data_IF_627180565741
#
_entry.id   IF_627180565741
#
_cell.length_a   1.000
_cell.length_b   1.000
_cell.length_c   1.000
_cell.angle_alpha   90.00
_cell.angle_beta   90.00
_cell.angle_gamma   90.00
#
_symmetry.space_group_name_H-M   'P 1'
#
loop_
_entity.id
_entity.type
_entity.pdbx_description
1 polymer ?
#
# COMPACT_ATOMS: atom_id res chain seq x y z
N UNK A 1 19.64 -11.61 -18.27
CA UNK A 1 19.84 -12.37 -16.82
C UNK A 1 19.71 -13.60 -16.70
N UNK A 2 20.77 -14.31 -16.18
CA UNK A 2 21.17 -15.95 -15.93
C UNK A 2 19.79 -16.06 -14.88
N UNK A 3 18.85 -16.85 -14.89
CA UNK A 3 17.82 -17.22 -14.06
C UNK A 3 18.09 -18.57 -13.31
N UNK A 4 19.22 -19.40 -13.07
CA UNK A 4 19.30 -20.82 -12.26
C UNK A 4 18.29 -20.95 -11.60
N UNK A 5 17.99 -22.20 -11.69
CA UNK A 5 17.23 -23.15 -10.41
C UNK A 5 15.73 -23.53 -11.57
N UNK A 6 15.25 -24.95 -11.10
CA UNK A 6 15.61 -25.76 -10.55
C UNK A 6 15.19 -26.96 -11.11
N UNK A 7 15.55 -28.33 -10.63
CA UNK A 7 14.95 -29.86 -10.99
C UNK A 7 14.71 -30.48 -12.34
N UNK A 8 15.51 -31.43 -12.45
CA UNK A 8 14.72 -32.09 -13.68
C UNK A 8 13.06 -32.32 -13.96
N UNK A 9 12.72 -31.86 -14.98
CA UNK A 9 11.14 -32.17 -15.09
C UNK A 9 10.28 -30.66 -14.57
N UNK A 10 10.62 -29.81 -13.87
CA UNK A 10 9.99 -28.50 -13.79
C UNK A 10 10.37 -27.22 -14.76
N UNK A 11 8.71 -26.65 -14.32
CA UNK A 11 8.87 -25.75 -15.28
C UNK A 11 9.57 -24.58 -15.04
N UNK A 12 10.54 -23.93 -15.87
CA UNK A 12 11.11 -23.00 -15.02
C UNK A 12 10.30 -21.46 -14.75
N UNK A 13 10.17 -21.15 -13.39
CA UNK A 13 9.10 -19.67 -13.20
C UNK A 13 10.13 -18.60 -13.48
N UNK A 14 9.90 -18.15 -14.55
CA UNK A 14 10.01 -16.70 -14.65
C UNK A 14 9.20 -15.87 -14.78
N UNK A 15 9.35 -14.14 -14.68
CA UNK A 15 8.61 -12.81 -14.68
C UNK A 15 8.35 -13.19 -16.04
N UNK A 16 6.85 -13.35 -16.46
CA UNK A 16 6.09 -13.40 -17.11
C UNK A 16 5.84 -11.63 -18.02
N UNK A 17 6.86 -11.25 -18.61
CA UNK A 17 7.28 -9.86 -19.73
C UNK A 17 7.32 -10.04 -21.13
N UNK A 18 6.91 -8.55 -21.70
CA UNK A 18 6.89 -8.97 -22.83
C UNK A 18 8.19 -8.76 -23.02
N UNK A 19 8.91 -9.48 -24.38
CA UNK A 19 10.43 -9.43 -24.80
C UNK A 19 10.34 -8.79 -25.71
N UNK A 20 11.07 -7.28 -25.54
CA UNK A 20 11.14 -6.33 -26.55
C UNK A 20 12.27 -6.84 -27.35
N UNK A 21 12.01 -7.03 -28.60
CA UNK A 21 12.88 -7.48 -30.07
C UNK A 21 13.30 -6.33 -30.46
N UNK A 22 13.00 -4.65 -30.53
CA UNK A 22 12.98 -4.04 -31.61
C UNK A 22 15.03 -3.52 -32.15
N UNK A 23 15.42 -3.96 -30.92
CA UNK A 23 17.23 -3.66 -30.99
C UNK A 23 17.82 -4.97 -31.44
N UNK A 24 17.38 -6.16 -32.41
CA UNK A 24 17.21 -7.43 -32.54
C UNK A 24 16.67 -7.51 -34.30
N UNK A 25 16.18 -6.52 -34.65
CA UNK A 25 15.16 -6.32 -35.45
C UNK A 25 16.05 -5.63 -36.92
N UNK A 26 15.98 -6.10 -37.90
CA UNK A 26 16.10 -5.13 -39.35
C UNK A 26 15.02 -4.25 -39.37
N UNK A 27 14.84 -3.21 -39.70
CA UNK A 27 14.27 -1.77 -39.50
C UNK A 27 14.20 -1.29 -41.39
N UNK A 28 14.16 -2.45 -42.38
CA UNK A 28 14.02 -2.41 -43.21
C UNK A 28 13.39 -2.60 -44.44
N UNK A 29 13.33 -2.95 -45.62
CA UNK A 29 12.65 -4.39 -46.65
C UNK A 29 13.27 -5.71 -46.42
N UNK A 30 14.47 -6.02 -45.54
CA UNK A 30 14.91 -7.00 -44.88
C UNK A 30 14.02 -8.31 -44.37
N UNK A 31 13.76 -9.83 -44.50
CA UNK A 31 12.71 -10.48 -43.63
C UNK A 31 13.13 -10.59 -42.53
N UNK A 32 12.62 -10.24 -41.13
CA UNK A 32 13.21 -10.69 -40.48
C UNK A 32 12.45 -11.96 -39.61
N UNK A 33 13.32 -13.39 -39.08
CA UNK A 33 12.98 -14.35 -38.55
C UNK A 33 13.20 -14.43 -37.32
N UNK A 34 11.83 -15.14 -36.66
CA UNK A 34 11.91 -15.30 -35.37
C UNK A 34 11.59 -17.17 -34.81
N UNK A 35 12.82 -17.72 -34.56
CA UNK A 35 12.76 -18.99 -34.19
C UNK A 35 12.26 -19.11 -32.33
N UNK A 36 11.26 -19.56 -32.24
CA UNK A 36 10.69 -20.20 -30.87
C UNK A 36 11.03 -21.47 -30.54
N UNK A 37 11.85 -22.07 -29.14
CA UNK A 37 11.62 -22.92 -28.90
C UNK A 37 11.15 -23.20 -27.50
N UNK A 38 10.66 -24.43 -27.34
CA UNK A 38 10.20 -24.64 -25.82
C UNK A 38 10.13 -25.86 -25.51
N UNK A 39 9.90 -26.26 -24.28
CA UNK A 39 10.16 -27.71 -23.12
C UNK A 39 8.85 -28.43 -23.68
N UNK A 40 8.25 -29.80 -23.34
CA UNK A 40 7.31 -30.16 -23.58
C UNK A 40 7.04 -30.30 -21.74
N UNK A 41 6.18 -29.29 -21.08
CA UNK A 41 5.81 -29.20 -19.46
C UNK A 41 4.27 -29.47 -19.64
N UNK A 42 3.31 -30.27 -20.49
CA UNK A 42 2.15 -30.66 -20.54
C UNK A 42 1.47 -29.30 -20.80
N UNK A 43 1.65 -28.25 -21.39
CA UNK A 43 0.70 -27.28 -21.82
C UNK A 43 0.82 -26.27 -23.15
N UNK A 44 0.31 -26.15 -23.26
CA UNK A 44 -0.14 -25.72 -24.73
C UNK A 44 0.28 -23.95 -24.87
N UNK A 45 1.26 -23.70 -25.70
CA UNK A 45 1.43 -22.27 -25.55
C UNK A 45 1.35 -21.26 -26.88
N UNK A 46 0.90 -19.92 -27.27
CA UNK A 46 0.56 -19.17 -28.33
C UNK A 46 1.62 -18.16 -27.79
N UNK A 47 2.08 -17.57 -29.32
CA UNK A 47 3.34 -16.56 -29.19
C UNK A 47 2.54 -15.34 -30.20
N UNK A 48 2.61 -14.00 -29.56
CA UNK A 48 1.93 -13.35 -30.32
C UNK A 48 3.20 -12.17 -30.66
N UNK A 49 3.36 -11.24 -31.75
CA UNK A 49 3.89 -10.53 -31.97
C UNK A 49 3.21 -8.80 -32.46
N UNK A 50 3.41 -8.12 -31.36
CA UNK A 50 2.58 -6.44 -31.10
C UNK A 50 4.08 -5.63 -31.92
N UNK A 51 3.06 -4.56 -32.39
CA UNK A 51 3.79 -3.01 -32.91
C UNK A 51 3.16 -2.51 -31.79
N UNK A 52 4.12 -1.70 -30.61
CA UNK A 52 3.28 -1.10 -29.47
C UNK A 52 4.13 0.23 -29.23
N UNK A 53 3.49 0.92 -28.41
CA UNK A 53 3.59 2.33 -28.51
C UNK A 53 3.86 2.46 -27.22
N UNK A 54 5.14 2.22 -26.20
CA UNK A 54 5.45 2.73 -25.18
C UNK A 54 5.02 3.66 -24.51
N UNK A 55 4.31 3.75 -23.20
CA UNK A 55 4.03 4.95 -22.85
C UNK A 55 4.89 5.32 -21.29
N UNK A 56 5.25 6.76 -21.30
CA UNK A 56 6.07 6.76 -20.05
C UNK A 56 5.23 7.16 -18.74
N UNK A 57 5.91 7.66 -17.51
CA UNK A 57 5.01 7.70 -16.49
C UNK A 57 4.25 8.69 -16.45
N UNK A 58 4.87 9.78 -17.30
CA UNK A 58 4.14 10.76 -17.38
C UNK A 58 3.10 10.74 -18.08
N UNK A 59 2.97 10.37 -19.22
CA UNK A 59 1.73 9.91 -19.90
C UNK A 59 0.80 9.60 -19.23
N UNK A 60 0.93 8.43 -18.84
CA UNK A 60 0.35 7.67 -17.94
C UNK A 60 -0.77 8.51 -16.73
N UNK A 61 0.34 9.62 -15.78
CA UNK A 61 -0.09 10.30 -14.86
C UNK A 61 -1.13 11.15 -15.07
N UNK A 62 -0.76 11.36 -16.73
CA UNK A 62 -2.04 12.89 -17.25
C UNK A 62 -3.09 12.02 -17.60
N UNK A 63 -2.76 11.40 -18.34
CA UNK A 63 -4.44 10.30 -18.20
C UNK A 63 -5.01 9.84 -16.96
N UNK A 64 -4.51 9.77 -15.54
CA UNK A 64 -4.88 9.47 -14.20
C UNK A 64 -5.69 10.52 -14.24
N UNK A 65 -4.63 11.61 -14.53
CA UNK A 65 -5.56 12.85 -13.89
C UNK A 65 -6.77 13.07 -14.71
N UNK A 66 -7.25 12.91 -15.68
CA UNK A 66 -8.25 13.33 -16.76
C UNK A 66 -9.04 12.29 -16.30
N UNK A 67 -9.07 11.20 -16.15
CA UNK A 67 -10.33 9.91 -16.01
C UNK A 67 -10.27 9.52 -15.09
N UNK A 68 -8.87 9.35 -14.20
CA UNK A 68 -9.32 8.46 -12.75
C UNK A 68 -9.57 9.35 -11.25
N UNK A 69 -9.93 10.71 -11.35
CA UNK A 69 -10.12 11.30 -10.24
C UNK A 69 -11.53 11.03 -9.77
N UNK A 70 -11.52 10.80 -8.37
CA UNK A 70 -12.74 10.33 -7.55
C UNK A 70 -13.02 11.73 -7.20
N UNK A 71 -14.88 11.37 -6.85
CA UNK A 71 -15.06 13.21 -6.46
C UNK A 71 -15.35 13.03 -4.88
N UNK A 72 -14.97 14.02 -4.13
CA UNK A 72 -15.10 14.02 -2.65
C UNK A 72 -15.78 13.34 -1.96
N UNK A 73 -17.06 13.80 -2.36
CA UNK A 73 -18.59 13.01 -1.81
C UNK A 73 -18.22 11.42 -1.96
N UNK A 74 -17.67 11.07 -2.74
CA UNK A 74 -17.64 9.55 -3.14
C UNK A 74 -17.00 9.15 -2.32
N UNK A 75 -15.64 9.88 -2.43
CA UNK A 75 -14.34 9.53 -1.09
C UNK A 75 -14.56 8.96 0.21
N UNK A 76 -15.70 10.36 0.75
CA UNK A 76 -15.95 10.50 2.01
C UNK A 76 -17.23 9.55 2.07
N UNK A 77 -18.06 8.95 1.40
CA UNK A 77 -18.58 8.34 1.39
C UNK A 77 -18.46 6.81 1.48
N UNK A 78 -17.55 6.35 0.81
CA UNK A 78 -15.71 5.10 1.12
C UNK A 78 -15.53 5.23 2.57
N UNK A 79 -14.99 6.41 3.11
CA UNK A 79 -14.84 6.55 4.67
C UNK A 79 -15.94 6.05 5.67
N UNK A 80 -17.43 6.70 5.09
CA UNK A 80 -18.16 6.42 5.93
C UNK A 80 -17.94 4.33 5.81
N UNK A 81 -18.20 4.14 4.84
CA UNK A 81 -18.59 2.91 4.69
C UNK A 81 -17.32 1.52 5.27
N UNK A 82 -16.08 2.03 5.05
CA UNK A 82 -15.08 1.22 5.66
C UNK A 82 -14.78 1.78 7.36
N UNK A 83 -15.58 2.84 7.67
CA UNK A 83 -15.50 3.06 9.62
C UNK A 83 -17.00 2.15 10.18
N UNK A 84 -17.89 1.67 8.93
CA UNK A 84 -19.63 1.22 9.91
C UNK A 84 -18.85 0.83 10.49
N UNK A 85 -19.40 0.94 11.73
CA UNK A 85 -19.39 -0.21 12.90
C UNK A 85 -19.92 -1.69 12.36
N UNK A 86 -19.49 -2.97 12.60
CA UNK A 86 -19.99 -3.75 12.46
C UNK A 86 -20.81 -4.19 14.02
N UNK A 87 -22.39 -4.25 13.86
CA UNK A 87 -23.52 -4.27 14.90
C UNK A 87 -22.42 -5.58 16.03
N UNK A 88 -21.98 -6.36 15.74
CA UNK A 88 -21.59 -7.75 16.80
C UNK A 88 -20.26 -7.68 17.19
N UNK A 89 -19.47 -6.54 16.82
CA UNK A 89 -18.25 -6.28 17.50
C UNK A 89 -18.69 -5.40 18.48
N UNK A 90 -17.74 -5.71 19.70
CA UNK A 90 -17.89 -4.96 20.89
C UNK A 90 -16.82 -4.06 20.40
N UNK A 91 -15.98 -3.73 19.90
CA UNK A 91 -14.80 -2.50 20.19
C UNK A 91 -15.38 -2.07 18.99
N UNK A 92 -15.77 -0.69 18.92
CA UNK A 92 -16.06 0.96 17.98
C UNK A 92 -14.86 1.51 17.86
N UNK A 93 -14.67 1.35 16.23
CA UNK A 93 -13.41 1.93 15.71
C UNK A 93 -14.31 3.43 15.19
N UNK A 94 -13.96 4.45 16.33
CA UNK A 94 -14.71 6.12 16.52
C UNK A 94 -13.59 7.15 15.11
N UNK A 95 -12.52 6.63 14.90
CA UNK A 95 -11.93 7.04 13.67
C UNK A 95 -10.95 6.19 12.94
N UNK A 96 -9.99 6.39 11.93
CA UNK A 96 -9.07 6.08 11.65
C UNK A 96 -7.94 7.18 11.08
N UNK A 97 -6.71 6.72 11.49
CA UNK A 97 -5.83 7.82 11.47
C UNK A 97 -5.04 7.32 9.81
N UNK A 98 -4.79 9.00 9.28
CA UNK A 98 -3.79 8.21 7.58
C UNK A 98 -2.99 9.49 7.48
N UNK A 99 -1.64 9.21 7.04
CA UNK A 99 -0.80 10.09 6.90
C UNK A 99 -0.91 10.85 5.67
N UNK A 100 -0.57 12.30 5.67
CA UNK A 100 -0.61 12.78 4.56
C UNK A 100 0.86 12.65 3.57
N UNK A 101 1.62 11.94 4.16
CA UNK A 101 3.20 11.25 3.48
C UNK A 101 3.00 10.25 2.62
N UNK A 102 3.83 10.34 1.95
CA UNK A 102 3.61 8.95 1.24
C UNK A 102 4.24 7.82 1.32
N UNK A 103 3.85 6.90 1.45
CA UNK A 103 4.41 5.27 2.16
C UNK A 103 5.96 5.54 1.54
N UNK A 104 5.76 5.26 0.48
CA UNK A 104 6.64 5.13 -0.73
C UNK A 104 8.04 5.95 -0.54
N UNK A 105 7.84 7.14 -0.74
CA UNK A 105 9.44 8.25 -0.98
C UNK A 105 9.32 9.05 0.29
N UNK A 106 8.48 8.60 1.52
CA UNK A 106 8.26 9.53 2.68
C UNK A 106 8.48 11.10 2.58
N UNK A 107 7.87 11.17 1.49
CA UNK A 107 7.24 12.96 1.42
C UNK A 107 5.68 12.66 1.18
N UNK A 108 5.79 14.00 1.63
CA UNK A 108 4.03 14.76 1.56
C UNK A 108 3.68 14.20 0.04
N UNK A 109 2.49 14.04 0.09
CA UNK A 109 1.80 13.27 -1.21
C UNK A 109 1.64 14.74 -1.82
N UNK A 110 1.62 14.36 -3.75
CA UNK A 110 1.21 15.38 -4.01
C UNK A 110 -0.13 15.32 -5.37
N UNK A 111 0.08 14.10 -5.54
CA UNK A 111 -1.20 12.94 -5.86
C UNK A 111 -1.92 11.96 -4.97
N UNK A 112 -2.16 12.32 -4.44
CA UNK A 112 -2.99 10.75 -3.40
C UNK A 112 -4.14 9.69 -4.46
N UNK A 113 -3.43 8.51 -4.44
CA UNK A 113 -3.54 7.57 -5.62
C UNK A 113 -3.77 6.19 -4.30
N UNK A 114 -4.64 5.30 -5.06
CA UNK A 114 -4.51 4.09 -4.14
C UNK A 114 -5.37 3.03 -5.34
N UNK A 115 -5.13 1.89 -5.16
CA UNK A 115 -6.70 0.98 -6.23
C UNK A 115 -7.55 1.12 -5.63
N UNK A 116 -8.60 1.06 -6.40
CA UNK A 116 -10.13 1.10 -6.25
C UNK A 116 -10.33 -0.36 -4.72
N UNK A 117 -10.01 -1.43 -5.26
CA UNK A 117 -10.11 -2.79 -4.32
C UNK A 117 -9.12 -2.87 -3.38
N UNK A 118 -8.41 -1.41 -3.07
CA UNK A 118 -7.75 -1.64 -1.38
C UNK A 118 -8.60 -1.35 -0.61
N UNK A 119 -8.24 -2.18 0.52
CA UNK A 119 -9.11 -1.90 1.72
C UNK A 119 -9.17 -0.82 2.55
N UNK A 120 -8.18 -0.26 2.90
CA UNK A 120 -7.16 0.69 3.51
C UNK A 120 -7.44 2.11 3.02
N UNK A 121 -7.72 2.92 3.90
CA UNK A 121 -7.99 4.24 3.14
C UNK A 121 -6.55 5.09 3.12
N UNK A 122 -5.42 4.71 3.48
CA UNK A 122 -3.85 5.30 3.31
C UNK A 122 -3.96 5.34 1.83
N UNK A 123 -3.27 6.48 1.16
CA UNK A 123 -2.84 6.71 -0.33
C UNK A 123 -1.65 6.59 -0.51
N UNK A 124 -0.94 6.51 -1.71
CA UNK A 124 0.13 6.80 -2.01
C UNK A 124 0.48 7.27 -3.32
N UNK A 125 1.77 8.11 -3.44
CA UNK A 125 1.84 9.41 -4.26
C UNK A 125 1.83 8.60 -5.94
N UNK A 126 0.57 9.05 -6.84
CA UNK A 126 0.87 8.59 -7.90
C UNK A 126 2.10 8.54 -8.81
N UNK A 127 2.68 9.95 -8.80
CA UNK A 127 3.91 10.14 -9.56
C UNK A 127 5.10 8.77 -9.23
N UNK A 128 5.60 9.11 -8.17
CA UNK A 128 6.49 7.93 -7.73
C UNK A 128 5.85 6.04 -8.39
N UNK A 129 4.51 5.99 -7.65
CA UNK A 129 4.06 4.69 -7.90
C UNK A 129 4.02 4.33 -9.42
N UNK A 130 3.76 5.21 -10.63
CA UNK A 130 3.63 5.34 -11.84
C UNK A 130 5.29 5.41 -12.35
N UNK A 131 6.35 6.03 -11.79
CA UNK A 131 7.96 6.22 -12.67
C UNK A 131 8.25 4.45 -11.50
N UNK A 132 7.95 3.74 -10.65
CA UNK A 132 8.87 2.62 -10.02
C UNK A 132 8.03 1.41 -10.90
N UNK A 133 7.27 2.02 -11.46
CA UNK A 133 6.13 0.61 -12.36
C UNK A 133 6.69 0.64 -13.79
N UNK A 134 7.15 1.59 -14.46
CA UNK A 134 8.00 2.01 -15.23
C UNK A 134 8.99 1.50 -15.72
N UNK A 135 10.16 1.18 -14.29
CA UNK A 135 11.49 0.52 -13.94
C UNK A 135 10.87 -0.94 -14.14
N UNK A 136 9.98 -1.39 -12.89
CA UNK A 136 9.82 -2.66 -12.69
C UNK A 136 8.20 -2.92 -12.58
N UNK A 137 7.65 -2.97 -13.38
CA UNK A 137 6.02 -3.12 -13.24
C UNK A 137 5.88 -4.41 -12.23
N UNK A 138 5.14 -3.96 -11.74
CA UNK A 138 5.16 -4.80 -10.22
C UNK A 138 3.76 -5.13 -10.21
N UNK A 139 3.00 -3.49 -10.04
CA UNK A 139 1.80 -3.07 -10.00
C UNK A 139 1.24 -3.90 -9.05
N UNK A 140 1.58 -4.13 -7.80
CA UNK A 140 1.95 -4.28 -6.11
C UNK A 140 1.59 -2.73 -5.38
N UNK A 141 0.29 -2.91 -4.23
CA UNK A 141 -0.49 -1.62 -3.60
C UNK A 141 1.37 -1.36 -2.66
N UNK A 142 2.11 -0.44 -2.56
CA UNK A 142 2.73 -0.16 -1.36
C UNK A 142 2.43 -0.34 -0.19
N UNK A 143 1.07 -0.36 0.23
CA UNK A 143 0.06 0.00 1.39
C UNK A 143 -0.07 -1.71 2.20
N UNK A 144 -0.72 -2.10 0.77
CA UNK A 144 -1.50 -3.49 1.29
C UNK A 144 -0.35 -4.65 0.95
N UNK A 145 0.48 -4.49 -0.22
CA UNK A 145 0.89 -5.93 -0.82
C UNK A 145 -0.20 -6.27 -1.81
N UNK A 146 -1.32 -5.59 -2.22
CA UNK A 146 -2.35 -6.61 -2.89
C UNK A 146 -1.89 -5.76 -4.41
N UNK A 147 -2.91 -6.63 -5.26
CA UNK A 147 -2.89 -5.80 -7.00
C UNK A 147 -3.03 -4.82 -6.96
N UNK A 148 -2.50 -3.68 -7.51
CA UNK A 148 -2.98 -2.44 -7.85
C UNK A 148 -2.34 -2.21 -8.81
N UNK A 149 -3.46 -2.78 -10.41
CA UNK A 149 -2.94 -2.44 -11.84
C UNK A 149 -3.52 -0.93 -12.06
N UNK A 150 -2.34 -0.40 -13.12
CA UNK A 150 -3.10 0.95 -13.72
C UNK A 150 -4.72 1.20 -13.70
N UNK A 151 -5.27 0.51 -14.16
CA UNK A 151 -7.24 0.58 -14.60
C UNK A 151 -8.00 0.92 -13.57
N UNK A 152 -7.48 0.21 -12.11
CA UNK A 152 -8.19 0.53 -10.97
C UNK A 152 -7.39 1.73 -10.27
N UNK A 153 -5.99 2.36 -10.70
CA UNK A 153 -5.84 3.34 -9.82
C UNK A 153 -7.01 4.28 -10.26
N UNK A 154 -6.93 5.02 -8.85
CA UNK A 154 -8.01 6.16 -8.69
C UNK A 154 -6.98 7.44 -7.75
N UNK A 155 -7.71 8.19 -8.10
CA UNK A 155 -7.14 9.54 -7.32
C UNK A 155 -8.40 10.05 -6.39
N UNK A 156 -7.72 10.42 -5.11
CA UNK A 156 -8.49 10.10 -4.35
C UNK A 156 -8.55 11.80 -3.86
N UNK A 157 -10.30 12.24 -4.43
CA UNK A 157 -10.66 14.04 -4.55
C UNK A 157 -10.79 14.21 -3.25
N UNK A 158 -11.32 13.37 -1.57
CA UNK A 158 -11.20 13.67 -0.41
C UNK A 158 -9.99 14.06 0.23
N UNK A 159 -8.92 13.15 -0.55
CA UNK A 159 -7.55 13.29 0.63
C UNK A 159 -6.73 15.10 -0.21
N UNK A 160 -6.71 15.08 -1.64
CA UNK A 160 -6.39 15.75 -2.52
C UNK A 160 -6.63 17.08 -2.05
N UNK A 161 -7.91 17.45 -1.88
CA UNK A 161 -8.50 18.63 -1.13
C UNK A 161 -8.10 18.93 0.47
N UNK A 162 -8.16 17.73 1.43
CA UNK A 162 -7.56 17.74 2.40
C UNK A 162 -6.21 18.55 2.29
N UNK A 163 -5.13 17.60 1.20
CA UNK A 163 -3.64 18.26 0.86
C UNK A 163 -3.67 19.67 0.86
N UNK A 164 -4.53 20.35 0.37
CA UNK A 164 -4.52 21.69 -0.03
C UNK A 164 -5.19 22.75 1.32
N UNK A 165 -6.01 22.00 1.43
CA UNK A 165 -6.55 22.40 3.24
C UNK A 165 -5.75 22.61 4.32
N UNK A 166 -4.65 21.60 4.75
CA UNK A 166 -3.57 21.61 5.82
C UNK A 166 -2.75 21.20 5.36
N UNK A 167 -1.79 22.21 5.12
CA UNK A 167 -0.62 22.19 5.20
C UNK A 167 0.42 22.27 6.36
N UNK A 168 -0.08 22.06 7.73
CA UNK A 168 0.60 22.31 8.44
C UNK A 168 0.25 20.75 9.72
N UNK A 169 -0.32 19.66 9.23
CA UNK A 169 -0.42 18.50 9.72
C UNK A 169 0.49 17.00 8.72
N UNK A 170 1.13 16.08 9.43
CA UNK A 170 1.72 15.32 8.63
C UNK A 170 0.35 13.96 8.68
N UNK A 171 -0.35 13.67 9.47
CA UNK A 171 -1.61 13.36 9.28
C UNK A 171 -3.11 13.86 10.34
N UNK A 172 -3.37 12.86 9.65
CA UNK A 172 -5.19 13.07 9.89
C UNK A 172 -5.59 11.84 10.24
N UNK A 173 -7.01 12.50 10.90
CA UNK A 173 -8.08 11.22 11.40
C UNK A 173 -9.46 11.73 10.48
N UNK A 174 -9.91 10.41 10.19
CA UNK A 174 -11.05 10.26 9.47
C UNK A 174 -11.56 9.90 10.31
N UNK A 175 -13.06 10.42 10.67
CA UNK A 175 -14.37 10.18 11.71
C UNK A 175 -15.31 9.45 11.03
N UNK A 176 -16.11 8.54 11.92
CA UNK A 176 -17.38 7.72 11.73
C UNK A 176 -18.42 8.81 10.73
N UNK A 177 -18.35 9.46 10.77
CA UNK A 177 -19.09 10.69 9.92
C UNK A 177 -18.80 11.12 8.85
N UNK A 178 -17.46 10.68 8.11
CA UNK A 178 -16.71 10.80 6.97
C UNK A 178 -15.73 12.52 7.37
N UNK A 179 -16.18 13.20 8.48
CA UNK A 179 -15.48 14.65 8.63
C UNK A 179 -14.00 13.46 9.17
N UNK A 180 -13.22 14.85 8.92
CA UNK A 180 -11.96 14.47 9.21
C UNK A 180 -11.35 16.04 10.25
N UNK A 181 -10.05 15.68 11.46
CA UNK A 181 -9.17 16.49 11.67
C UNK A 181 -8.15 16.23 11.45
N UNK A 182 -6.93 17.24 11.58
CA UNK A 182 -5.71 16.92 11.52
C UNK A 182 -5.12 16.97 12.83
N UNK A 183 -4.08 16.27 12.84
CA UNK A 183 -3.53 15.64 13.85
C UNK A 183 -2.09 16.32 14.05
N UNK A 184 -1.67 17.45 14.95
CA UNK A 184 -0.55 18.12 15.38
C UNK A 184 -0.24 18.15 16.68
N UNK A 185 1.03 17.65 16.73
CA UNK A 185 1.74 17.73 18.09
C UNK A 185 1.34 18.70 18.35
N UNK A 186 1.07 18.53 19.86
CA UNK A 186 0.64 19.51 20.79
C UNK A 186 2.11 20.34 20.71
N UNK A 187 1.82 21.64 20.11
CA UNK A 187 3.24 22.37 20.83
C UNK A 187 2.35 22.59 22.07
N UNK A 188 2.61 22.10 23.50
CA UNK A 188 2.50 22.40 24.52
C UNK A 188 2.43 24.01 24.80
N UNK A 189 1.19 24.61 24.47
CA UNK A 189 0.94 25.83 24.69
C UNK A 189 0.85 26.07 26.46
N UNK A 190 1.96 26.33 27.01
CA UNK A 190 2.32 26.42 28.60
C UNK A 190 0.92 27.76 28.47
N UNK A 191 -0.41 27.09 28.65
CA UNK A 191 -1.27 27.73 29.26
C UNK A 191 -1.31 27.25 30.66
N UNK A 192 -0.48 27.73 31.53
CA UNK A 192 -0.58 27.80 32.76
C UNK A 192 -2.28 28.22 33.41
N UNK A 193 -2.92 27.48 33.89
CA UNK A 193 -3.68 28.13 34.53
C UNK A 193 -3.54 29.00 35.75
N UNK A 194 -3.80 30.13 35.31
CA UNK A 194 -3.38 30.87 36.22
C UNK A 194 -5.20 31.65 37.19
N UNK A 195 -5.27 29.82 38.20
CA UNK A 195 -6.27 30.37 39.47
C UNK A 195 -6.00 31.32 40.46
N UNK A 196 -6.42 32.39 40.13
CA UNK A 196 -6.65 33.43 40.85
C UNK A 196 -6.89 33.13 42.46
N UNK A 197 -5.88 32.85 42.86
CA UNK A 197 -5.42 32.41 44.58
C UNK A 197 -6.05 33.55 44.99
N UNK A 198 -6.81 33.46 46.07
CA UNK A 198 -7.75 34.47 46.74
C UNK A 198 -6.71 34.75 48.14
N UNK A 199 -5.36 35.32 48.17
CA UNK A 199 -4.94 35.62 49.28
C UNK A 199 -6.03 36.69 50.27
N UNK A 200 -6.73 36.00 51.33
CA UNK A 200 -7.23 36.80 52.65
C UNK A 200 -5.64 36.52 53.40
N UNK A 201 -5.43 38.05 53.95
CA UNK A 201 -4.40 37.88 54.52
C UNK A 201 -5.13 37.69 56.79
N UNK A 202 -3.44 37.66 57.20
CA UNK A 202 -3.02 38.39 58.19
C UNK A 202 -2.47 37.59 59.01
N UNK A 203 -1.20 38.40 59.51
CA UNK A 203 -0.62 38.40 60.81
C UNK A 203 0.03 37.46 61.81
N UNK A 204 1.30 37.76 61.63
CA UNK A 204 2.37 38.06 62.50
C UNK A 204 2.41 36.40 63.68
N UNK A 205 3.96 36.28 64.11
CA UNK A 205 4.86 36.32 64.92
C UNK A 205 5.94 34.93 65.43
N UNK A 206 6.77 34.72 65.23
CA UNK A 206 7.87 34.71 66.02
C UNK A 206 8.89 32.80 65.66
N UNK A 207 10.14 32.81 65.25
CA UNK A 207 10.27 32.30 65.51
C UNK A 207 11.75 31.14 65.36
N UNK A 208 13.39 31.48 65.39
CA UNK A 208 14.58 31.07 65.19
C UNK A 208 15.11 29.78 64.44
N UNK A 209 16.17 30.28 63.70
CA UNK A 209 17.13 29.69 63.56
C UNK A 209 17.91 28.64 64.06
N UNK A 210 18.45 27.33 63.89
CA UNK A 210 19.75 27.02 63.73
C UNK A 210 19.90 25.90 62.29
N UNK A 211 21.18 25.83 61.89
CA UNK A 211 21.72 24.88 61.33
C UNK A 211 22.22 23.89 61.32
N UNK A 212 22.96 22.43 60.68
CA UNK A 212 23.42 22.71 59.45
C UNK A 212 23.93 21.18 58.63
N UNK A 213 24.25 21.90 57.47
CA UNK A 213 24.98 20.58 56.24
C UNK A 213 24.77 18.96 56.48
N UNK A 214 24.81 18.83 55.61
CA UNK A 214 24.69 17.29 55.04
C UNK A 214 24.70 16.77 53.79
N UNK A 215 25.87 16.93 52.91
CA UNK A 215 26.06 16.39 51.31
C UNK A 215 26.25 14.60 52.12
N UNK A 216 25.55 13.85 50.65
CA UNK A 216 25.88 12.44 50.47
C UNK A 216 25.38 11.94 49.78
N UNK A 217 25.66 11.53 48.99
CA UNK A 217 25.62 10.73 47.15
C UNK A 217 25.02 9.68 47.36
N UNK A 218 24.66 8.45 46.47
CA UNK A 218 24.47 7.70 46.45
C UNK A 218 23.17 6.44 46.92
N UNK A 219 23.00 5.95 45.55
CA UNK A 219 22.26 4.50 46.17
C UNK A 219 21.75 3.73 44.48
N UNK A 220 22.30 3.23 43.62
CA UNK A 220 21.96 2.40 42.76
C UNK A 220 21.10 1.36 43.24
N UNK A 221 20.03 1.16 42.51
CA UNK A 221 19.57 -0.97 42.45
C UNK A 221 19.00 -0.36 40.57
N UNK A 222 19.53 -1.62 39.66
CA UNK A 222 19.29 -2.52 39.23
C UNK A 222 17.95 -2.78 39.61
N UNK A 223 17.50 -3.12 38.79
CA UNK A 223 17.01 -4.28 37.40
C UNK A 223 16.03 -5.57 37.82
N UNK A 224 14.81 -5.34 36.72
CA UNK A 224 14.26 -6.67 36.76
C UNK A 224 14.18 -6.64 35.31
N UNK A 225 14.65 -7.72 34.55
CA UNK A 225 14.87 -7.70 33.05
C UNK A 225 14.35 -9.70 33.05
N UNK A 226 13.10 -9.55 32.79
CA UNK A 226 12.26 -11.18 32.11
C UNK A 226 12.81 -11.41 31.17
N UNK A 227 13.87 -12.70 30.87
CA UNK A 227 13.86 -13.55 30.35
C UNK A 227 12.88 -14.75 30.06
N UNK A 228 12.57 -14.21 28.80
CA UNK A 228 11.34 -15.46 28.69
C UNK A 228 11.83 -15.67 27.56
N UNK A 229 12.94 -16.72 27.40
CA UNK A 229 13.47 -17.65 26.22
C UNK A 229 13.16 -19.31 26.91
N UNK A 230 11.89 -19.68 26.78
CA UNK A 230 11.88 -20.93 27.21
C UNK A 230 11.03 -21.84 25.56
N UNK A 231 12.06 -22.49 24.74
CA UNK A 231 11.73 -23.53 23.77
C UNK A 231 10.31 -24.47 23.86
N UNK A 232 9.87 -24.71 22.79
CA UNK A 232 8.95 -25.53 22.44
C UNK A 232 8.69 -25.83 21.47
N UNK A 233 10.05 -26.86 20.97
CA UNK A 233 9.51 -27.05 19.07
C UNK A 233 8.15 -28.39 19.66
N UNK A 234 7.06 -28.16 18.91
CA UNK A 234 5.97 -29.45 18.19
C UNK A 234 5.87 -29.00 17.13
N UNK A 235 6.33 -30.21 16.11
CA UNK A 235 6.13 -30.75 14.75
C UNK A 235 4.73 -31.72 14.93
N UNK A 236 3.66 -31.42 13.98
CA UNK A 236 3.05 -31.99 13.24
C UNK A 236 1.72 -31.63 12.37
N UNK A 237 2.52 -32.34 11.38
CA UNK A 237 2.53 -32.08 9.56
C UNK A 237 0.76 -33.26 9.64
N UNK A 238 -0.46 -32.42 9.72
CA UNK A 238 -1.67 -33.30 8.70
C UNK A 238 -1.59 -32.99 7.49
N UNK A 239 -1.25 -33.73 6.67
CA UNK A 239 -1.69 -33.85 5.28
C UNK A 239 -3.20 -34.65 5.00
N UNK A 240 -4.14 -33.81 4.66
CA UNK A 240 -5.50 -34.00 3.58
C UNK A 240 -5.22 -34.47 2.59
N UNK A 241 -5.40 -35.65 2.41
CA UNK A 241 -5.30 -36.30 0.85
C UNK A 241 -7.14 -35.94 0.34
N UNK A 242 -6.89 -34.95 0.09
CA UNK A 242 -8.50 -35.13 -0.83
C UNK A 242 -8.72 -36.02 -2.20
N UNK A 243 -9.26 -37.38 -2.02
CA UNK A 243 -9.97 -37.88 -3.10
C UNK A 243 -10.13 -37.60 -4.17
N UNK A 244 -9.66 -38.00 -5.66
CA UNK A 244 -10.50 -37.31 -6.71
C UNK A 244 -11.46 -38.47 -7.09
N UNK A 245 -12.88 -38.07 -7.29
CA UNK A 245 -13.80 -39.04 -7.61
C UNK A 245 -13.77 -38.92 -9.32
N UNK A 246 -13.79 -40.03 -10.22
CA UNK A 246 -13.82 -39.78 -11.84
C UNK A 246 -15.45 -40.12 -11.85
N UNK A 247 -15.99 -39.22 -13.00
CA UNK A 247 -16.81 -39.57 -13.46
C UNK A 247 -17.04 -38.98 -14.71
N UNK A 248 -17.61 -39.84 -16.01
CA UNK A 248 -17.12 -40.05 -17.13
C UNK A 248 -18.13 -39.32 -18.32
N UNK A 249 -17.37 -38.91 -19.20
CA UNK A 249 -18.35 -39.03 -20.55
C UNK A 249 -19.15 -37.79 -21.16
N UNK A 250 -18.49 -36.50 -21.87
CA UNK A 250 -19.03 -36.36 -23.47
C UNK A 250 -18.02 -35.81 -24.29
N UNK A 251 -18.40 -36.13 -25.51
CA UNK A 251 -17.26 -36.13 -26.45
C UNK A 251 -17.41 -34.54 -27.45
N UNK A 252 -16.68 -34.35 -28.33
CA UNK A 252 -15.79 -32.84 -28.34
C UNK A 252 -16.63 -32.09 -29.22
N UNK A 253 -17.13 -31.10 -28.86
CA UNK A 253 -17.56 -29.90 -29.60
C UNK A 253 -16.84 -29.20 -30.86
N UNK A 254 -17.54 -28.63 -31.58
CA UNK A 254 -16.51 -28.06 -32.63
C UNK A 254 -15.92 -26.71 -32.41
N UNK A 255 -14.98 -26.26 -32.45
CA UNK A 255 -14.33 -25.06 -32.50
C UNK A 255 -15.17 -23.67 -33.25
N UNK A 256 -15.69 -23.04 -31.90
CA UNK A 256 -16.08 -21.63 -32.78
C UNK A 256 -15.35 -20.59 -33.56
N UNK A 257 -15.38 -20.49 -34.47
CA UNK A 257 -13.97 -19.27 -34.97
C UNK A 257 -14.16 -17.86 -34.22
N UNK A 258 -13.26 -17.61 -33.31
CA UNK A 258 -13.38 -16.36 -33.10
C UNK A 258 -12.72 -15.18 -33.94
N UNK A 259 -13.47 -14.10 -34.24
CA UNK A 259 -13.42 -13.07 -35.21
C UNK A 259 -12.64 -12.10 -34.33
N UNK A 260 -11.45 -11.89 -35.10
CA UNK A 260 -10.03 -11.06 -34.02
C UNK A 260 -10.82 -9.46 -34.69
N UNK A 261 -10.92 -8.23 -33.82
CA UNK A 261 -11.34 -7.33 -33.97
C UNK A 261 -10.18 -6.22 -34.27
N UNK A 262 -9.37 -5.80 -35.55
CA UNK A 262 -8.66 -4.60 -35.35
C UNK A 262 -8.35 -3.76 -34.40
N UNK A 263 -7.85 -4.56 -33.26
CA UNK A 263 -8.01 -3.23 -32.34
C UNK A 263 -6.27 -2.71 -31.34
N UNK A 264 -5.69 -1.97 -31.69
CA UNK A 264 -4.67 -1.33 -30.73
C UNK A 264 -4.54 -1.75 -29.52
N UNK A 265 -4.01 -2.82 -29.06
CA UNK A 265 -4.20 -3.29 -27.65
C UNK A 265 -3.02 -2.37 -26.50
N UNK A 266 -3.41 -1.37 -26.30
CA UNK A 266 -2.00 -0.56 -25.24
C UNK A 266 -2.03 -1.78 -24.47
N UNK A 267 -0.69 -2.01 -23.90
CA UNK A 267 0.32 -2.65 -23.26
C UNK A 267 0.57 -1.61 -22.26
N UNK A 268 0.20 -1.82 -20.80
CA UNK A 268 0.73 -1.07 -19.70
C UNK A 268 1.78 -2.02 -18.98
#
# INVERSE_FOLDING_TARGET
GYYPSNKPGVEPKRPCRPINLTHLMYLSAATNRITVTWGNYGKSYSVGLYLVRQMTSAELLQRLKTIGIKHPELCKALVKEKLRLDPDSEIATTGVRVSLICPLVKMRLSVPCRAETCAHLQCFDAVFYLQMNEKKPTWMCPVCDKPAPYDQLIIDGLLSKILTECEDADEIEYLVDGSWCPIRAEKERSCSPQCPILVLGSSDVNGLLPPPNGNGENGKATADVVDLTLDSSSSEEEEEEDEEEDDDDEGPQPKRRCSYEKGLVSAC
#
